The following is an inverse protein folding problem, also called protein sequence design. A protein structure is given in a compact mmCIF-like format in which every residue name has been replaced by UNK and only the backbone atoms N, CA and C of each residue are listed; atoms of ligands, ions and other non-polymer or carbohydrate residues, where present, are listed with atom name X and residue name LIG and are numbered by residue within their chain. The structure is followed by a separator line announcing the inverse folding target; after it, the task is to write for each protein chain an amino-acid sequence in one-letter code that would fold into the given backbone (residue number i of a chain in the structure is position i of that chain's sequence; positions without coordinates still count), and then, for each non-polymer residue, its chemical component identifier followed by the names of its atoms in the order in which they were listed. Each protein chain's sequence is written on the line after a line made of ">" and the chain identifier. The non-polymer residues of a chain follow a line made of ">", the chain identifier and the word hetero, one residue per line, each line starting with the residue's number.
data_IF_730563247388
#
_entry.id   IF_730563247388
#
_cell.length_a   1.000
_cell.length_b   1.000
_cell.length_c   1.000
_cell.angle_alpha   90.00
_cell.angle_beta   90.00
_cell.angle_gamma   90.00
#
_symmetry.space_group_name_H-M   'P 1'
#
loop_
_entity.id
_entity.type
_entity.pdbx_description
1 polymer ?
#
# COMPACT_ATOMS: atom_id res chain seq x y z
N UNK A 1 -17.83 -19.82 16.58
CA UNK A 1 -16.75 -20.48 17.49
C UNK A 1 -15.59 -19.44 17.34
N UNK A 2 -15.05 -19.53 18.07
CA UNK A 2 -13.55 -18.71 18.26
C UNK A 2 -12.52 -18.29 17.41
N UNK A 3 -12.01 -17.57 16.42
CA UNK A 3 -11.04 -17.59 15.91
C UNK A 3 -9.64 -18.05 16.51
N UNK A 4 -8.91 -18.82 15.93
CA UNK A 4 -7.97 -19.44 16.13
C UNK A 4 -6.61 -19.71 15.54
N UNK A 5 -5.58 -19.26 15.58
CA UNK A 5 -4.46 -19.34 14.39
C UNK A 5 -3.19 -19.18 15.20
N UNK A 6 -2.03 -19.22 14.38
CA UNK A 6 -0.93 -19.18 14.57
C UNK A 6 -0.30 -18.73 13.26
N UNK A 7 1.06 -17.77 13.75
CA UNK A 7 2.02 -17.01 12.61
C UNK A 7 2.88 -17.51 12.77
N UNK A 8 3.88 -17.49 11.43
CA UNK A 8 5.77 -17.44 11.54
C UNK A 8 6.12 -16.64 10.85
N UNK A 9 6.64 -15.50 11.35
CA UNK A 9 7.72 -14.75 10.77
C UNK A 9 8.88 -14.76 10.60
N UNK A 10 9.58 -14.48 9.21
CA UNK A 10 10.53 -14.67 9.05
C UNK A 10 11.65 -12.85 8.31
N UNK A 11 12.65 -12.57 8.54
CA UNK A 11 13.05 -11.07 7.92
C UNK A 11 14.90 -11.82 7.63
N UNK A 12 14.98 -11.01 6.78
CA UNK A 12 16.35 -11.18 6.23
C UNK A 12 16.61 -9.73 5.79
N UNK A 13 17.83 -9.38 6.12
CA UNK A 13 18.46 -7.99 5.96
C UNK A 13 20.20 -8.15 5.39
N UNK A 14 20.06 -7.56 4.60
CA UNK A 14 21.95 -8.00 3.67
C UNK A 14 22.20 -6.02 3.49
N UNK A 15 22.76 -5.62 3.60
CA UNK A 15 23.95 -4.52 3.47
C UNK A 15 25.36 -4.18 3.60
N UNK A 16 25.41 -4.48 1.81
CA UNK A 16 26.47 -4.10 1.58
C UNK A 16 26.83 -2.62 0.45
N UNK A 17 28.06 -1.73 1.14
CA UNK A 17 28.43 -0.72 -0.08
C UNK A 17 27.30 0.17 -0.73
N UNK A 18 26.28 0.79 0.24
CA UNK A 18 25.37 1.52 -0.50
C UNK A 18 24.44 1.01 -1.10
N UNK A 19 24.53 -0.41 -0.78
CA UNK A 19 23.01 -1.74 -1.01
C UNK A 19 22.56 -2.15 -0.46
N UNK A 20 21.39 -2.09 0.21
CA UNK A 20 20.77 -2.75 0.59
C UNK A 20 19.22 -3.72 0.76
N UNK A 21 19.09 -4.90 1.21
CA UNK A 21 17.88 -5.87 0.70
C UNK A 21 17.26 -6.12 2.47
N UNK A 22 15.83 -6.06 2.37
CA UNK A 22 14.91 -6.24 3.07
C UNK A 22 14.05 -7.19 2.67
N UNK A 23 13.67 -8.57 3.13
CA UNK A 23 12.50 -9.49 2.32
C UNK A 23 12.06 -10.31 4.04
N UNK A 24 11.01 -9.88 4.06
CA UNK A 24 10.20 -10.43 5.23
C UNK A 24 8.74 -11.35 4.92
N UNK A 25 9.42 -12.57 4.81
CA UNK A 25 7.76 -13.20 4.56
C UNK A 25 7.64 -14.15 5.57
N UNK A 26 6.16 -14.23 5.42
CA UNK A 26 5.43 -14.99 6.54
C UNK A 26 4.12 -15.81 6.18
N UNK A 27 3.57 -16.23 7.32
CA UNK A 27 2.85 -17.26 6.92
C UNK A 27 1.98 -17.69 8.52
N UNK A 28 0.70 -17.71 8.07
CA UNK A 28 -0.76 -17.68 9.05
C UNK A 28 -1.45 -18.84 8.88
N UNK A 29 -2.07 -19.29 9.57
CA UNK A 29 -3.12 -20.42 9.57
C UNK A 29 -4.35 -20.27 10.61
N UNK A 30 -5.43 -20.35 9.94
CA UNK A 30 -6.57 -19.71 11.22
C UNK A 30 -7.51 -21.24 11.14
N UNK A 31 -7.88 -21.64 11.86
CA UNK A 31 -9.13 -22.73 12.07
C UNK A 31 -10.75 -22.32 12.07
N UNK A 32 -10.49 -21.02 12.06
CA UNK A 32 -11.88 -20.14 12.09
C UNK A 32 -11.64 -18.93 11.97
N UNK A 33 -11.07 -18.54 10.39
CA UNK A 33 -10.76 -17.11 10.77
C UNK A 33 -12.31 -16.09 9.99
N UNK A 34 -12.56 -15.19 10.85
CA UNK A 34 -13.75 -14.76 10.07
C UNK A 34 -13.76 -13.32 9.27
N UNK A 35 -14.33 -14.09 8.31
CA UNK A 35 -14.26 -12.28 7.30
C UNK A 35 -15.38 -12.24 7.10
N UNK A 36 -15.52 -11.12 6.04
CA UNK A 36 -16.89 -10.57 5.37
C UNK A 36 -16.81 -11.25 3.91
N UNK A 37 -18.14 -11.55 3.63
CA UNK A 37 -17.91 -12.57 2.17
C UNK A 37 -19.10 -11.62 1.39
N UNK A 38 -19.36 -11.57 0.14
CA UNK A 38 -20.36 -11.03 -0.74
C UNK A 38 -21.12 -12.47 -0.79
N UNK A 39 -22.63 -12.00 -0.92
CA UNK A 39 -23.35 -13.67 -1.07
C UNK A 39 -24.15 -13.87 -2.60
N UNK A 40 -24.22 -12.50 -3.49
CA UNK A 40 -24.26 -12.79 -4.42
C UNK A 40 -25.81 -12.50 -4.35
N UNK A 41 -26.60 -12.18 -3.30
CA UNK A 41 -28.28 -11.35 -2.98
C UNK A 41 -27.40 -10.08 -3.06
N UNK A 42 -28.77 -8.88 -3.73
CA UNK A 42 -28.81 -7.52 -3.87
C UNK A 42 -29.87 -7.12 -2.22
N UNK A 43 -29.48 -6.03 -2.00
CA UNK A 43 -30.41 -5.50 -0.92
C UNK A 43 -31.80 -5.15 -1.83
N UNK A 44 -33.20 -5.33 -1.17
CA UNK A 44 -34.08 -4.84 -1.53
C UNK A 44 -34.14 -3.48 -1.16
N UNK A 45 -33.12 -2.52 -0.68
CA UNK A 45 -33.13 -1.24 -0.19
C UNK A 45 -32.34 -0.35 -1.44
N UNK A 46 -33.07 0.30 -1.57
CA UNK A 46 -32.74 1.06 -2.72
C UNK A 46 -31.09 1.87 -2.22
N UNK A 47 -30.19 1.73 -3.49
CA UNK A 47 -28.47 1.99 -3.62
C UNK A 47 -27.89 1.22 -1.99
N UNK A 48 -28.41 0.53 -1.43
CA UNK A 48 -27.61 -0.79 -0.54
C UNK A 48 -26.69 -1.51 -0.97
N UNK A 49 -26.83 -2.08 -2.42
CA UNK A 49 -25.94 -2.94 -2.99
C UNK A 49 -26.14 -4.39 -2.90
N UNK A 50 -24.86 -5.00 -2.63
CA UNK A 50 -24.59 -6.13 -2.36
C UNK A 50 -24.77 -6.87 -1.01
N UNK A 51 -25.25 -7.58 -0.59
CA UNK A 51 -25.08 -8.16 0.59
C UNK A 51 -24.39 -8.65 1.41
N UNK A 52 -23.32 -8.51 1.96
CA UNK A 52 -22.34 -9.42 2.76
C UNK A 52 -22.72 -9.91 3.78
N UNK A 53 -21.95 -11.45 4.34
CA UNK A 53 -22.42 -11.52 5.82
C UNK A 53 -21.34 -12.04 5.93
N UNK A 54 -20.64 -12.03 7.68
CA UNK A 54 -19.66 -13.06 8.22
C UNK A 54 -20.00 -13.85 8.01
N UNK A 55 -18.24 -14.44 7.91
CA UNK A 55 -18.84 -16.25 7.60
C UNK A 55 -16.88 -16.47 8.27
N UNK A 56 -17.22 -17.93 9.10
CA UNK A 56 -15.83 -18.20 9.19
C UNK A 56 -15.04 -19.74 8.51
N UNK A 57 -14.49 -19.40 8.11
CA UNK A 57 -13.19 -20.50 7.30
C UNK A 57 -12.17 -20.96 7.99
N UNK A 58 -11.38 -22.36 7.43
CA UNK A 58 -9.94 -22.22 7.70
C UNK A 58 -9.39 -21.70 6.69
N UNK A 59 -8.60 -20.74 7.24
CA UNK A 59 -7.82 -20.18 6.26
C UNK A 59 -6.23 -20.17 6.02
N UNK A 60 -5.69 -19.81 5.01
CA UNK A 60 -4.36 -19.67 5.45
C UNK A 60 -4.21 -18.21 4.17
N UNK A 61 -2.64 -17.59 4.94
CA UNK A 61 -2.80 -16.17 4.32
C UNK A 61 -1.07 -16.56 3.61
N UNK A 62 -0.08 -16.15 3.40
CA UNK A 62 1.20 -16.16 3.14
C UNK A 62 1.72 -15.40 1.93
N UNK A 63 2.52 -14.52 2.37
CA UNK A 63 3.07 -13.22 2.13
C UNK A 63 4.53 -12.98 1.95
N UNK A 64 5.00 -11.91 1.68
CA UNK A 64 6.07 -11.47 1.61
C UNK A 64 6.38 -9.98 1.16
N UNK A 65 6.74 -9.21 2.05
CA UNK A 65 7.36 -7.29 2.08
C UNK A 65 8.91 -7.57 1.19
N UNK A 66 9.23 -6.90 0.26
CA UNK A 66 10.92 -6.75 -0.04
C UNK A 66 10.68 -5.48 -0.45
N UNK A 67 12.03 -5.05 0.38
CA UNK A 67 12.64 -3.36 -0.15
C UNK A 67 13.98 -3.75 -0.94
N UNK A 68 14.51 -2.86 -1.64
CA UNK A 68 15.46 -2.68 -2.31
C UNK A 68 16.10 -1.67 -1.76
N UNK A 69 17.27 -1.08 -1.78
CA UNK A 69 17.66 0.57 -1.64
C UNK A 69 19.10 -0.01 -2.31
N UNK A 70 19.33 1.27 -3.33
CA UNK A 70 20.43 1.30 -3.94
C UNK A 70 20.92 2.90 -4.13
N UNK A 71 22.16 3.20 -3.41
CA UNK A 71 22.59 4.50 -3.24
C UNK A 71 23.57 4.53 -4.18
N UNK A 72 23.94 5.70 -4.81
CA UNK A 72 24.26 5.35 -6.21
C UNK A 72 24.79 7.33 -6.48
N UNK A 73 25.75 7.55 -7.03
CA UNK A 73 26.54 8.98 -7.68
C UNK A 73 25.84 9.91 -6.30
N UNK A 74 26.27 9.79 -4.92
CA UNK A 74 26.67 10.66 -4.09
C UNK A 74 25.20 10.91 -3.02
N UNK A 75 24.54 11.14 -4.45
CA UNK A 75 23.14 12.09 -4.32
C UNK A 75 21.87 11.27 -4.21
N UNK A 76 21.74 10.38 -5.17
CA UNK A 76 21.22 9.57 -5.31
C UNK A 76 20.40 8.40 -4.93
N UNK A 77 19.17 7.70 -4.55
CA UNK A 77 18.95 6.64 -3.99
C UNK A 77 17.54 5.78 -4.87
N UNK A 78 17.50 5.09 -5.25
CA UNK A 78 17.00 4.35 -5.84
C UNK A 78 16.03 3.04 -5.12
N UNK A 79 14.97 3.52 -4.53
CA UNK A 79 14.53 1.98 -3.93
C UNK A 79 13.66 1.15 -4.56
N UNK A 80 13.29 0.18 -4.64
CA UNK A 80 12.04 -0.64 -5.22
C UNK A 80 11.71 -1.44 -3.57
N UNK A 81 10.25 -0.79 -3.71
CA UNK A 81 9.35 -1.75 -2.78
C UNK A 81 8.54 -2.64 -3.09
N UNK A 82 8.02 -3.80 -2.88
CA UNK A 82 7.04 -4.75 -3.49
C UNK A 82 5.93 -5.66 -1.98
N UNK A 83 5.13 -5.54 -2.11
CA UNK A 83 3.98 -6.60 -1.32
C UNK A 83 3.14 -7.73 -2.24
N UNK A 84 3.31 -8.69 -1.58
CA UNK A 84 2.27 -9.67 -1.83
C UNK A 84 1.30 -10.20 -0.48
N UNK A 85 -0.01 -10.46 -0.37
CA UNK A 85 -0.25 -11.64 0.25
C UNK A 85 -1.23 -12.14 -0.45
N UNK A 86 -1.02 -13.62 -0.40
CA UNK A 86 -1.76 -15.15 -0.85
C UNK A 86 -2.82 -15.29 -0.06
N UNK A 87 -4.23 -14.91 0.22
CA UNK A 87 -5.34 -15.88 1.34
C UNK A 87 -5.92 -16.66 0.72
N UNK A 88 -6.57 -17.34 1.03
CA UNK A 88 -6.86 -19.41 0.47
C UNK A 88 -7.83 -19.69 1.73
N UNK A 89 -9.20 -19.56 1.16
CA UNK A 89 -10.12 -20.54 2.23
C UNK A 89 -9.81 -21.97 1.86
N UNK A 90 -9.27 -22.79 2.98
CA UNK A 90 -9.10 -24.13 2.73
C UNK A 90 -10.54 -24.96 2.89
N UNK A 91 -11.39 -24.54 3.28
CA UNK A 91 -12.65 -25.49 3.52
C UNK A 91 -13.64 -25.37 1.55
N UNK A 92 -13.42 -24.39 1.22
CA UNK A 92 -13.76 -24.12 -0.33
C UNK A 92 -12.92 -23.94 -1.61
N UNK A 93 -11.53 -23.98 -0.75
CA UNK A 93 -10.65 -24.60 -2.30
C UNK A 93 -10.70 -23.10 -2.92
N UNK A 94 -10.83 -22.01 -2.50
CA UNK A 94 -10.93 -20.54 -3.30
C UNK A 94 -10.38 -19.11 -2.45
N UNK A 95 -9.71 -18.17 -3.55
CA UNK A 95 -9.11 -17.31 -2.68
C UNK A 95 -10.79 -16.40 -1.41
N UNK A 96 -9.84 -15.92 -0.56
CA UNK A 96 -10.80 -15.29 0.45
C UNK A 96 -11.27 -13.46 -0.16
N UNK A 97 -12.09 -13.18 0.37
CA UNK A 97 -12.83 -11.91 -0.20
C UNK A 97 -11.45 -11.11 0.31
N UNK A 98 -12.05 -9.59 -0.87
CA UNK A 98 -10.61 -8.59 -0.21
C UNK A 98 -9.17 -9.35 0.13
N UNK A 99 -8.89 -9.79 -1.01
CA UNK A 99 -7.62 -10.35 -0.93
C UNK A 99 -6.84 -9.44 -1.63
N UNK A 100 -5.92 -8.56 -0.83
CA UNK A 100 -4.55 -7.22 -1.86
C UNK A 100 -4.46 -7.91 -2.83
N UNK A 101 -4.09 -7.05 -4.36
CA UNK A 101 -3.18 -7.15 -5.36
C UNK A 101 -2.11 -6.72 -4.60
N UNK A 102 -1.14 -7.62 -5.63
CA UNK A 102 0.46 -7.29 -5.98
C UNK A 102 0.60 -5.59 -6.11
N UNK A 103 1.16 -5.11 -4.83
CA UNK A 103 1.40 -3.69 -4.98
C UNK A 103 3.22 -3.93 -5.19
N UNK A 104 3.82 -2.55 -5.96
CA UNK A 104 5.36 -2.73 -6.03
C UNK A 104 5.32 -0.83 -6.62
N UNK A 105 6.33 -0.22 -5.77
CA UNK A 105 6.58 0.93 -5.65
C UNK A 105 8.12 1.20 -5.81
N UNK A 106 8.28 2.24 -7.25
CA UNK A 106 9.57 2.16 -7.36
C UNK A 106 9.86 3.75 -7.11
N UNK A 107 10.77 4.00 -6.49
CA UNK A 107 11.34 5.92 -6.25
C UNK A 107 12.76 5.69 -6.21
N UNK A 108 12.60 7.26 -6.91
CA UNK A 108 13.79 7.61 -7.46
C UNK A 108 13.98 9.03 -6.73
N UNK A 109 15.12 9.15 -5.55
CA UNK A 109 15.42 10.32 -4.79
C UNK A 109 16.66 10.94 -5.13
N UNK A 110 16.60 12.65 -5.36
CA UNK A 110 17.89 13.09 -5.59
C UNK A 110 17.64 13.86 -4.57
N UNK A 111 18.75 14.10 -3.46
CA UNK A 111 19.34 14.85 -2.33
C UNK A 111 20.42 15.41 -2.25
N UNK A 112 20.49 16.71 -2.19
CA UNK A 112 21.66 17.54 -1.50
C UNK A 112 21.16 18.59 -0.32
N UNK A 113 22.20 18.85 0.49
CA UNK A 113 22.03 19.61 1.71
C UNK A 113 20.79 20.14 2.13
N UNK A 114 20.05 20.64 1.28
CA UNK A 114 18.98 21.40 1.69
C UNK A 114 17.89 21.13 0.77
N UNK A 115 17.87 20.17 -0.12
CA UNK A 115 17.25 19.89 -1.52
C UNK A 115 16.65 18.70 -1.35
N UNK A 116 15.46 18.12 -1.84
CA UNK A 116 15.35 17.00 -2.01
C UNK A 116 13.53 16.57 -2.71
N UNK A 117 14.24 15.83 -4.11
CA UNK A 117 13.57 15.58 -5.18
C UNK A 117 13.26 14.44 -5.42
N UNK A 118 12.19 13.61 -5.33
CA UNK A 118 12.10 12.64 -5.71
C UNK A 118 10.53 12.14 -6.70
N UNK A 119 10.88 11.05 -7.58
CA UNK A 119 9.79 10.81 -8.54
C UNK A 119 9.39 9.36 -8.46
N UNK A 120 8.11 8.45 -8.27
CA UNK A 120 7.49 7.10 -7.76
C UNK A 120 6.41 6.92 -8.85
N UNK A 121 7.13 5.52 -9.22
CA UNK A 121 5.68 4.99 -9.88
C UNK A 121 5.30 3.82 -9.15
N UNK A 122 3.99 4.27 -8.78
CA UNK A 122 3.57 2.70 -8.10
C UNK A 122 2.50 1.85 -8.92
N UNK A 123 2.86 0.21 -8.93
CA UNK A 123 2.08 -0.74 -9.57
C UNK A 123 1.12 -0.99 -8.55
N UNK A 124 -0.08 -1.27 -9.13
CA UNK A 124 -1.45 -1.42 -8.25
C UNK A 124 -1.80 -2.99 -9.10
N UNK A 125 -1.38 -3.90 -9.25
CA UNK A 125 -2.08 -4.91 -10.06
C UNK A 125 -3.50 -5.23 -10.17
N UNK A 126 -3.22 -6.00 -11.10
CA UNK A 126 -4.93 -6.41 -11.41
C UNK A 126 -5.42 -7.46 -10.47
N UNK A 127 -6.58 -7.25 -9.85
CA UNK A 127 -6.76 -8.27 -8.86
C UNK A 127 -7.61 -9.27 -9.48
N UNK A 128 -7.13 -10.62 -9.62
CA UNK A 128 -8.21 -11.62 -10.65
C UNK A 128 -8.62 -12.87 -9.67
N UNK A 129 -7.61 -12.96 -8.16
CA UNK A 129 -7.89 -14.06 -7.40
C UNK A 129 -8.89 -13.48 -6.39
N UNK A 130 -9.97 -14.13 -6.55
CA UNK A 130 -11.51 -13.39 -6.01
C UNK A 130 -11.74 -14.65 -5.37
N UNK A 131 -12.98 -14.55 -4.42
CA UNK A 131 -13.62 -15.18 -4.04
C UNK A 131 -15.09 -15.25 -4.38
N UNK A 132 -16.20 -16.25 -4.49
CA UNK A 132 -17.25 -16.07 -4.94
C UNK A 132 -18.00 -15.36 -4.87
N UNK A 133 -18.74 -15.30 -5.78
CA UNK A 133 -19.88 -13.33 -6.10
C UNK A 133 -18.99 -12.35 -5.60
N UNK A 134 -17.22 -12.66 -5.81
CA UNK A 134 -17.15 -11.01 -5.88
C UNK A 134 -16.22 -10.40 -7.07
N UNK A 135 -16.01 -9.12 -7.65
CA UNK A 135 -16.04 -8.52 -8.59
C UNK A 135 -14.25 -8.70 -8.47
N UNK A 136 -13.24 -8.70 -9.71
CA UNK A 136 -12.80 -8.51 -10.01
C UNK A 136 -11.78 -6.89 -9.88
N UNK A 137 -10.73 -6.65 -10.02
CA UNK A 137 -10.74 -5.17 -9.80
C UNK A 137 -9.50 -4.92 -10.80
N UNK A 138 -9.33 -3.83 -11.99
CA UNK A 138 -8.25 -3.70 -12.93
C UNK A 138 -7.24 -3.31 -11.97
N UNK A 139 -6.05 -3.28 -12.69
CA UNK A 139 -4.78 -2.39 -12.16
C UNK A 139 -4.23 -1.49 -12.47
N UNK A 140 -3.32 -0.71 -11.76
CA UNK A 140 -3.35 0.62 -12.00
C UNK A 140 -1.76 1.19 -12.09
N UNK A 141 -0.95 2.32 -13.11
CA UNK A 141 -0.44 2.76 -12.84
C UNK A 141 -0.30 4.19 -12.24
N UNK A 142 0.38 3.93 -11.04
CA UNK A 142 0.40 5.91 -10.78
C UNK A 142 1.60 6.60 -10.42
N UNK A 143 1.83 7.92 -10.78
CA UNK A 143 3.17 8.36 -10.88
C UNK A 143 3.03 9.55 -9.77
N UNK A 144 3.85 9.48 -9.15
CA UNK A 144 3.85 10.98 -7.82
C UNK A 144 5.37 11.33 -8.08
N UNK A 145 5.39 12.99 -7.66
CA UNK A 145 6.60 13.88 -7.86
C UNK A 145 6.61 14.31 -6.18
N UNK A 146 7.45 14.83 -5.94
CA UNK A 146 7.56 15.61 -4.62
C UNK A 146 8.83 16.16 -4.14
N UNK A 147 8.92 17.26 -3.70
CA UNK A 147 10.59 17.58 -3.43
C UNK A 147 9.86 18.22 -1.63
N UNK A 148 11.16 18.33 -1.31
CA UNK A 148 11.17 19.55 0.03
C UNK A 148 12.46 20.41 -0.28
N UNK A 149 12.10 21.52 0.30
CA UNK A 149 13.50 22.69 0.52
C UNK A 149 13.39 22.74 2.45
N UNK A 150 14.82 22.65 2.63
CA UNK A 150 15.55 23.21 4.09
C UNK A 150 15.99 24.27 4.23
N UNK A 151 15.30 25.11 4.33
CA UNK A 151 15.49 27.13 4.36
C UNK A 151 16.44 27.44 5.65
N UNK A 152 17.51 27.49 6.19
CA UNK A 152 18.26 27.21 7.71
C UNK A 152 17.26 28.91 8.15
N UNK A 153 16.94 28.72 9.22
CA UNK A 153 16.81 30.22 10.09
C UNK A 153 17.61 30.37 11.61
N UNK A 154 18.49 30.95 12.00
CA UNK A 154 19.11 31.48 12.73
C UNK A 154 20.16 30.48 12.55
N UNK A 155 20.72 29.90 14.24
CA UNK A 155 21.93 28.70 13.81
C UNK A 155 21.38 27.45 14.32
N UNK A 156 20.01 26.89 14.25
CA UNK A 156 19.65 25.61 14.76
C UNK A 156 18.34 25.39 14.56
N UNK A 157 17.60 26.02 13.66
CA UNK A 157 16.24 25.91 13.05
C UNK A 157 16.12 26.19 11.64
N UNK A 158 15.50 25.16 11.10
CA UNK A 158 15.34 24.89 9.65
C UNK A 158 13.64 25.41 9.56
N UNK A 159 12.86 25.95 8.52
CA UNK A 159 12.00 26.13 7.64
C UNK A 159 11.97 25.01 6.85
N UNK A 160 11.19 23.71 6.49
CA UNK A 160 10.37 23.05 5.96
C UNK A 160 9.64 23.42 4.98
N UNK A 161 9.76 23.40 3.32
CA UNK A 161 8.55 23.70 2.70
C UNK A 161 8.83 22.43 1.78
N UNK A 162 7.48 21.84 1.99
CA UNK A 162 7.48 20.41 0.89
C UNK A 162 5.95 20.65 0.00
N UNK A 163 6.33 20.08 -1.09
CA UNK A 163 5.36 20.20 -1.98
C UNK A 163 5.27 18.74 -2.88
N UNK A 164 4.09 18.08 -3.20
CA UNK A 164 4.01 16.60 -3.36
C UNK A 164 2.97 16.83 -4.47
N UNK A 165 2.77 16.00 -5.65
CA UNK A 165 2.03 16.02 -6.95
C UNK A 165 1.48 14.73 -6.50
N UNK A 166 0.69 13.79 -6.60
CA UNK A 166 -0.05 12.34 -6.25
C UNK A 166 -0.84 12.45 -7.57
N UNK A 167 -0.44 10.92 -8.18
CA UNK A 167 -1.10 10.81 -9.29
C UNK A 167 -0.99 11.47 -10.49
N UNK A 168 -0.20 12.01 -10.83
CA UNK A 168 -0.29 13.45 -11.68
C UNK A 168 -0.77 12.69 -13.20
N UNK A 169 -0.71 11.97 -13.92
CA UNK A 169 -1.58 11.94 -14.97
C UNK A 169 -3.06 11.82 -14.85
N UNK A 170 -3.69 11.85 -13.40
CA UNK A 170 -5.12 11.50 -13.20
C UNK A 170 -5.72 10.62 -13.52
N UNK A 171 -4.73 9.10 -13.77
CA UNK A 171 -5.72 7.91 -13.43
C UNK A 171 -6.33 7.53 -13.04
N UNK A 172 -7.63 7.06 -13.00
CA UNK A 172 -8.62 6.62 -12.32
C UNK A 172 -8.13 4.85 -12.28
N UNK A 173 -8.81 4.78 -10.96
CA UNK A 173 -8.76 3.55 -10.26
C UNK A 173 -9.36 3.10 -9.01
N UNK A 174 -9.43 1.98 -8.45
CA UNK A 174 -9.99 1.48 -7.74
C UNK A 174 -9.42 0.91 -6.39
N UNK A 175 -9.29 1.25 -5.63
CA UNK A 175 -9.03 0.07 -4.28
C UNK A 175 -9.54 -1.42 -4.45
N UNK A 176 -9.33 -2.55 -4.28
CA UNK A 176 -9.62 -3.94 -4.39
C UNK A 176 -10.30 -4.33 -2.65
N UNK A 177 -9.58 -3.51 -1.93
CA UNK A 177 -10.06 -3.72 -0.30
C UNK A 177 -10.81 -2.53 0.19
N UNK A 178 -11.19 -1.39 -0.74
CA UNK A 178 -12.57 -0.85 -0.53
C UNK A 178 -13.79 -0.91 -1.13
N UNK A 179 -14.82 -0.70 -0.28
CA UNK A 179 -16.38 -1.03 -0.32
C UNK A 179 -16.92 0.39 -1.42
N UNK A 180 -16.45 1.22 -1.52
CA UNK A 180 -16.08 2.52 -2.33
C UNK A 180 -16.43 1.87 -3.95
N UNK A 181 -15.60 0.94 -4.42
CA UNK A 181 -15.24 0.27 -5.70
C UNK A 181 -16.54 -0.37 -6.06
N UNK A 182 -17.38 -1.02 -5.52
CA UNK A 182 -18.83 -1.41 -5.71
C UNK A 182 -19.87 -0.19 -5.78
N UNK A 183 -19.38 0.16 -5.41
CA UNK A 183 -20.47 1.59 -5.87
C UNK A 183 -20.22 3.05 -7.15
N UNK A 184 -18.83 2.08 -7.76
CA UNK A 184 -17.87 2.66 -8.63
C UNK A 184 -17.16 4.59 -7.99
N UNK A 185 -17.14 4.15 -7.26
CA UNK A 185 -16.49 5.88 -6.57
C UNK A 185 -15.06 5.12 -6.46
N UNK A 186 -13.99 5.95 -7.42
CA UNK A 186 -12.79 5.67 -7.57
C UNK A 186 -12.29 6.51 -6.73
N UNK A 187 -10.70 5.92 -6.44
CA UNK A 187 -9.70 6.41 -5.69
C UNK A 187 -9.57 8.10 -6.33
N UNK A 188 -8.80 8.64 -5.09
CA UNK A 188 -8.72 10.09 -5.55
C UNK A 188 -7.71 9.94 -6.72
N UNK A 189 -8.00 11.29 -7.64
CA UNK A 189 -7.28 11.22 -8.80
C UNK A 189 -6.41 12.17 -8.22
N UNK A 190 -5.71 12.84 -9.44
CA UNK A 190 -5.09 13.88 -9.53
C UNK A 190 -4.50 15.00 -7.95
N UNK A 191 -3.82 15.32 -7.11
CA UNK A 191 -3.80 16.19 -6.23
C UNK A 191 -2.56 16.77 -5.70
N UNK A 192 -2.64 17.87 -5.44
CA UNK A 192 -0.80 18.73 -5.03
C UNK A 192 -1.64 19.23 -3.21
N UNK A 193 -0.74 19.13 -2.91
CA UNK A 193 -0.50 18.91 -1.38
C UNK A 193 0.83 20.20 -1.09
N UNK A 194 0.84 21.22 -0.54
CA UNK A 194 1.79 21.98 0.18
C UNK A 194 1.81 22.00 1.24
N UNK A 195 2.89 22.05 1.97
CA UNK A 195 3.12 21.34 3.77
C UNK A 195 4.50 22.63 3.92
N UNK A 196 4.13 23.36 4.59
CA UNK A 196 5.16 24.25 5.73
C UNK A 196 5.39 24.25 6.58
N UNK A 197 6.50 23.82 7.32
CA UNK A 197 6.68 23.31 8.52
C UNK A 197 7.72 24.48 9.15
N UNK A 198 7.08 25.18 10.14
CA UNK A 198 7.97 26.59 10.94
C UNK A 198 7.97 25.53 12.13
N UNK A 199 9.43 25.88 12.63
CA UNK A 199 9.91 24.76 14.31
C UNK A 199 9.75 26.41 15.42
N UNK A 200 9.07 26.25 16.34
CA UNK A 200 9.00 27.51 17.06
C UNK A 200 9.86 27.15 18.62
N UNK A 201 10.55 27.50 18.85
CA UNK A 201 11.07 27.44 20.00
C UNK A 201 11.02 28.32 21.02
N UNK A 202 10.19 27.91 22.31
CA UNK A 202 9.42 29.00 23.11
C UNK A 202 11.08 29.35 23.64
N UNK A 203 11.67 30.43 24.10
CA UNK A 203 12.41 31.00 24.95
C UNK A 203 11.43 31.23 25.90
N UNK A 204 12.33 30.04 27.05
CA UNK A 204 11.99 30.43 28.24
C UNK A 204 13.30 31.83 28.63
#
# INVERSE_FOLDING_TARGET
>A
KSEQGWQMDASYNLRYHGFSVSVSPFVSWFSNYIFLRPTGEWSVLPHAGQIYRYTGAEALFAGTEATIDINFLRHFNYRISGEYVYTYNCDEHIPLSFSPPFGMRNTLTWQRKHYMLYAEWQLIARQNRVDRNEDRTPGANLFHLGGSLNIPVGRTNEIEITLTARNIFNTRYYNHLSFYRKVEIPEPGRNFQLLIKIPFKKLL
#
